data_IF_030335853846
#
_entry.id   IF_030335853846
#
_cell.length_a   1.000
_cell.length_b   1.000
_cell.length_c   1.000
_cell.angle_alpha   90.00
_cell.angle_beta   90.00
_cell.angle_gamma   90.00
#
_symmetry.space_group_name_H-M   'P 1'
#
loop_
_entity.id
_entity.type
_entity.pdbx_description
1 polymer ?
#
# COMPACT_ATOMS: atom_id res chain seq x y z
N UNK A 1 -13.01 3.89 -9.59
CA UNK A 1 -14.13 2.52 -9.08
C UNK A 1 -12.66 1.72 -8.54
N UNK A 2 -12.99 0.88 -7.38
CA UNK A 2 -11.76 -0.05 -6.97
C UNK A 2 -12.51 -1.54 -7.00
N UNK A 3 -11.59 -2.28 -7.26
CA UNK A 3 -11.91 -3.62 -7.56
C UNK A 3 -11.30 -4.35 -6.52
N UNK A 4 -11.91 -5.23 -5.75
CA UNK A 4 -11.44 -5.84 -4.30
C UNK A 4 -11.77 -7.31 -4.40
N UNK A 5 -10.91 -8.19 -4.26
CA UNK A 5 -11.25 -9.16 -3.66
C UNK A 5 -10.93 -9.48 -2.19
N UNK A 6 -11.84 -9.55 -1.73
CA UNK A 6 -11.41 -10.36 0.15
C UNK A 6 -11.05 -11.49 0.38
N UNK A 7 -11.11 -12.32 -0.74
CA UNK A 7 -10.78 -13.56 -0.12
C UNK A 7 -8.82 -13.72 0.02
N UNK A 8 -8.20 -13.01 -1.24
CA UNK A 8 -6.81 -13.13 -1.87
C UNK A 8 -6.40 -12.04 -1.68
N UNK A 9 -6.89 -10.84 -1.64
CA UNK A 9 -6.22 -9.02 -1.37
C UNK A 9 -5.87 -8.72 -2.39
N UNK A 10 -6.48 -9.12 -3.96
CA UNK A 10 -6.23 -8.39 -5.16
C UNK A 10 -6.92 -7.55 -5.19
N UNK A 11 -6.37 -6.63 -5.83
CA UNK A 11 -7.11 -5.07 -6.07
C UNK A 11 -7.06 -4.56 -7.46
N UNK A 12 -7.82 -3.71 -8.06
CA UNK A 12 -7.44 -3.54 -9.42
C UNK A 12 -8.10 -1.95 -9.16
N UNK A 13 -8.04 -1.17 -10.23
CA UNK A 13 -8.76 0.54 -10.28
C UNK A 13 -9.06 -0.06 -11.75
N UNK A 14 -9.90 0.77 -12.56
CA UNK A 14 -10.72 1.38 -13.41
C UNK A 14 -12.02 0.46 -13.31
N UNK A 15 -12.27 0.14 -14.81
CA UNK A 15 -13.93 -0.70 -15.08
C UNK A 15 -13.45 -2.08 -14.90
N UNK A 16 -14.21 -3.08 -14.90
CA UNK A 16 -14.05 -4.37 -14.40
C UNK A 16 -14.18 -5.24 -15.91
N UNK A 17 -13.22 -5.83 -16.36
CA UNK A 17 -12.72 -6.71 -17.28
C UNK A 17 -13.64 -7.87 -16.74
N UNK A 18 -14.35 -8.24 -15.59
CA UNK A 18 -14.40 -9.50 -14.77
C UNK A 18 -15.21 -8.59 -13.44
N UNK A 19 -16.20 -10.08 -13.32
CA UNK A 19 -16.58 -10.08 -11.74
C UNK A 19 -16.02 -10.91 -10.90
N UNK A 20 -15.06 -11.84 -11.77
CA UNK A 20 -14.42 -12.81 -10.63
C UNK A 20 -13.20 -12.52 -10.61
N UNK A 21 -12.53 -13.00 -9.38
CA UNK A 21 -10.81 -12.16 -9.33
C UNK A 21 -9.76 -13.59 -10.11
N UNK A 22 -9.37 -12.64 -10.77
CA UNK A 22 -7.94 -12.94 -11.63
C UNK A 22 -7.35 -14.23 -11.23
N UNK A 23 -6.95 -13.63 -9.42
CA UNK A 23 -5.93 -14.62 -9.03
C UNK A 23 -6.21 -15.84 -8.25
N UNK A 24 -7.88 -15.84 -7.92
CA UNK A 24 -8.65 -16.94 -7.19
C UNK A 24 -9.47 -17.40 -7.79
N UNK A 25 -10.47 -16.72 -8.35
CA UNK A 25 -11.85 -17.50 -9.02
C UNK A 25 -12.92 -16.52 -8.10
N UNK A 26 -12.67 -15.77 -6.95
CA UNK A 26 -13.70 -16.04 -6.20
C UNK A 26 -14.56 -14.11 -6.21
N UNK A 27 -15.35 -14.06 -6.11
CA UNK A 27 -16.12 -12.77 -6.17
C UNK A 27 -15.40 -11.22 -6.28
N UNK A 28 -15.45 -10.55 -7.08
CA UNK A 28 -14.62 -9.23 -7.06
C UNK A 28 -15.81 -8.18 -6.38
N UNK A 29 -15.69 -7.66 -5.35
CA UNK A 29 -16.26 -5.90 -4.74
C UNK A 29 -16.25 -5.29 -5.17
N UNK A 30 -16.60 -4.03 -5.47
CA UNK A 30 -16.73 -2.93 -6.23
C UNK A 30 -16.94 -1.84 -5.21
N UNK A 31 -16.12 -0.57 -5.24
CA UNK A 31 -16.37 0.78 -4.69
C UNK A 31 -15.90 1.94 -5.47
N UNK A 32 -17.10 2.74 -5.65
CA UNK A 32 -17.43 3.90 -6.08
C UNK A 32 -18.23 4.72 -6.89
N UNK A 33 -18.29 5.54 -7.45
CA UNK A 33 -16.87 6.43 -7.55
C UNK A 33 -16.74 7.26 -6.68
N UNK A 34 -14.85 7.04 -6.82
CA UNK A 34 -14.18 7.80 -5.31
C UNK A 34 -12.70 8.12 -6.23
N UNK A 35 -11.99 9.22 -5.99
CA UNK A 35 -10.91 9.64 -6.57
C UNK A 35 -9.88 8.62 -6.29
N UNK A 36 -9.27 8.31 -7.58
CA UNK A 36 -7.93 7.23 -7.63
C UNK A 36 -6.59 8.22 -8.47
N UNK A 37 -6.58 9.18 -8.60
CA UNK A 37 -5.34 10.03 -8.68
C UNK A 37 -4.78 10.00 -7.55
N UNK A 38 -3.77 11.24 -8.03
CA UNK A 38 -2.68 11.71 -7.03
C UNK A 38 -3.74 11.76 -5.71
N UNK A 39 -2.83 11.64 -4.83
CA UNK A 39 -3.39 12.03 -3.29
C UNK A 39 -2.19 13.25 -2.96
N UNK A 40 -1.14 13.28 -3.53
CA UNK A 40 -0.14 14.58 -2.74
C UNK A 40 0.66 15.46 -3.90
N UNK A 41 0.30 16.36 -3.60
CA UNK A 41 1.21 17.44 -4.25
C UNK A 41 3.00 17.12 -3.30
N UNK A 42 4.11 16.88 -4.57
CA UNK A 42 4.82 16.60 -4.21
C UNK A 42 5.65 17.95 -3.62
N UNK A 43 5.73 18.98 -4.32
CA UNK A 43 6.54 20.28 -3.82
C UNK A 43 5.65 20.45 -2.56
N UNK A 44 4.34 21.12 -2.32
CA UNK A 44 3.48 21.27 -0.94
C UNK A 44 3.86 20.60 -0.06
N UNK A 45 3.70 19.10 0.11
CA UNK A 45 3.82 18.15 1.15
C UNK A 45 5.44 18.33 1.98
N UNK A 46 6.13 18.36 0.93
CA UNK A 46 7.85 18.29 1.13
C UNK A 46 8.08 20.20 2.17
N UNK A 47 7.16 21.11 1.52
CA UNK A 47 7.36 22.41 2.27
C UNK A 47 6.69 22.23 3.79
N UNK A 48 5.80 21.60 4.02
CA UNK A 48 4.89 21.51 4.99
C UNK A 48 6.35 20.30 5.97
N UNK A 49 6.87 19.30 5.72
CA UNK A 49 7.41 18.68 5.83
C UNK A 49 8.62 19.50 7.01
N UNK A 50 9.17 20.84 6.24
CA UNK A 50 10.24 21.20 6.16
C UNK A 50 9.57 21.87 7.58
N UNK A 51 8.33 22.39 7.46
CA UNK A 51 8.21 23.29 8.75
C UNK A 51 7.92 22.95 9.86
N UNK A 52 7.04 21.84 9.93
CA UNK A 52 6.88 21.14 10.95
C UNK A 52 8.29 20.45 11.44
N UNK A 53 9.09 20.57 11.27
CA UNK A 53 10.75 20.10 11.54
C UNK A 53 11.15 21.75 11.97
N UNK A 54 10.73 22.83 11.46
CA UNK A 54 11.07 24.07 11.87
C UNK A 54 10.78 23.81 13.66
N UNK A 55 9.29 24.00 13.54
CA UNK A 55 8.27 23.95 14.60
C UNK A 55 8.80 22.62 15.60
N UNK A 56 9.35 21.72 15.47
CA UNK A 56 9.10 20.55 16.07
C UNK A 56 8.23 19.44 15.96
N UNK A 57 7.48 19.88 15.55
CA UNK A 57 6.25 19.14 15.34
C UNK A 57 6.81 17.47 14.90
N UNK A 58 7.20 16.49 15.41
CA UNK A 58 7.56 15.47 15.39
C UNK A 58 6.62 14.16 14.52
N UNK A 59 5.04 14.17 15.27
CA UNK A 59 4.46 13.74 14.26
C UNK A 59 3.60 14.18 12.83
N UNK A 60 3.60 15.27 12.86
CA UNK A 60 4.09 15.77 11.50
C UNK A 60 4.72 15.21 10.70
N UNK A 61 6.03 15.76 10.78
CA UNK A 61 7.39 15.16 9.91
C UNK A 61 7.08 13.80 9.90
N UNK A 62 6.68 12.94 10.67
CA UNK A 62 7.04 11.16 10.58
C UNK A 62 5.65 11.06 9.52
N UNK A 63 4.23 11.59 9.47
CA UNK A 63 3.44 11.30 8.52
C UNK A 63 3.68 12.26 7.18
N UNK A 64 4.38 13.13 7.25
CA UNK A 64 4.44 13.86 5.75
C UNK A 64 5.55 13.31 5.20
N UNK A 65 6.42 12.53 5.87
CA UNK A 65 7.97 12.11 5.38
C UNK A 65 7.46 10.75 5.33
N UNK A 66 6.07 9.60 5.40
CA UNK A 66 5.53 8.95 4.46
C UNK A 66 4.94 9.53 3.41
N UNK A 67 4.13 10.49 3.28
CA UNK A 67 3.79 10.75 2.39
C UNK A 67 3.98 11.17 1.26
N UNK A 68 5.45 11.92 1.46
CA UNK A 68 6.53 12.54 0.32
C UNK A 68 7.53 11.23 -0.47
N UNK A 69 6.98 9.96 0.40
CA UNK A 69 8.08 8.64 0.58
C UNK A 69 6.54 7.91 -0.79
N UNK A 70 5.64 8.00 -0.35
CA UNK A 70 3.82 7.86 -1.38
C UNK A 70 3.96 8.30 -2.19
N UNK A 71 4.12 9.53 -2.70
CA UNK A 71 4.00 10.33 -3.95
C UNK A 71 4.22 9.26 -5.25
N UNK A 72 3.35 9.07 -6.45
CA UNK A 72 2.74 8.89 -7.38
C UNK A 72 3.49 7.58 -7.14
N UNK A 73 2.84 6.95 -5.90
CA UNK A 73 2.52 5.38 -5.80
C UNK A 73 1.00 4.71 -6.26
N UNK A 74 0.57 3.96 -6.68
CA UNK A 74 -0.83 3.19 -7.03
C UNK A 74 -1.38 3.26 -6.12
N UNK A 75 -2.83 3.85 -6.12
CA UNK A 75 -3.71 3.64 -5.04
C UNK A 75 -4.30 2.34 -4.01
N UNK A 76 -4.87 2.63 -2.67
CA UNK A 76 -4.68 1.62 -1.81
C UNK A 76 -3.19 1.19 -1.32
N UNK A 77 -3.42 -0.01 -0.16
CA UNK A 77 -2.18 -0.22 0.70
C UNK A 77 -2.52 -1.31 0.97
N UNK A 78 -1.47 -2.64 1.14
CA UNK A 78 -2.07 -3.72 2.13
C UNK A 78 -1.49 -3.05 3.03
N UNK A 79 -1.37 -4.31 4.42
CA UNK A 79 -0.93 -4.55 5.97
C UNK A 79 -0.73 -6.06 6.10
N UNK A 80 0.66 -6.10 6.78
CA UNK A 80 1.64 -7.18 7.22
C UNK A 80 0.30 -8.15 7.46
N UNK A 81 -0.11 -7.64 8.99
CA UNK A 81 -1.06 -8.27 9.61
C UNK A 81 -2.67 -8.41 8.55
N UNK A 82 -3.31 -8.20 7.79
CA UNK A 82 -3.71 -8.30 6.72
C UNK A 82 -3.45 -9.47 5.95
N UNK A 83 -2.36 -9.59 5.27
CA UNK A 83 -1.84 -10.29 4.39
C UNK A 83 -1.13 -11.99 5.00
N UNK A 84 -0.74 -11.75 5.76
CA UNK A 84 -0.24 -12.96 7.09
C UNK A 84 -1.89 -13.61 6.97
N UNK A 85 -2.48 -12.62 7.94
CA UNK A 85 -4.33 -13.23 8.22
C UNK A 85 -4.54 -14.45 7.51
N UNK A 86 -4.56 -13.82 5.51
CA UNK A 86 -4.67 -14.27 4.97
C UNK A 86 -4.56 -15.70 4.23
N UNK A 87 -3.13 -15.42 4.51
CA UNK A 87 -2.01 -16.80 3.88
C UNK A 87 -1.98 -17.70 5.41
N UNK A 88 -2.60 -17.31 6.99
CA UNK A 88 -2.51 -18.28 7.82
C UNK A 88 -0.82 -18.36 8.72
N UNK A 89 -0.11 -17.18 8.61
CA UNK A 89 1.41 -17.16 8.93
C UNK A 89 1.43 -15.82 9.86
N UNK A 90 2.67 -15.96 10.39
CA UNK A 90 3.34 -14.61 11.43
C UNK A 90 2.82 -13.56 10.68
N UNK A 91 2.87 -12.11 11.21
CA UNK A 91 2.99 -11.42 10.93
C UNK A 91 4.46 -10.71 10.49
N UNK A 92 5.48 -10.57 9.47
CA UNK A 92 6.74 -10.47 9.13
C UNK A 92 6.67 -8.45 10.29
N UNK A 93 8.16 -8.30 9.67
CA UNK A 93 8.00 -6.46 10.27
C UNK A 93 7.87 -5.83 8.78
N UNK A 94 7.34 -5.00 8.93
CA UNK A 94 6.56 -3.95 7.75
C UNK A 94 8.36 -3.09 6.60
N UNK A 95 9.06 -3.23 7.92
CA UNK A 95 10.76 -2.78 6.94
C UNK A 95 11.25 -3.95 6.21
N UNK A 96 11.27 -5.44 6.75
CA UNK A 96 11.73 -6.65 5.95
C UNK A 96 10.36 -6.49 5.17
N UNK A 97 9.74 -6.41 4.63
CA UNK A 97 8.97 -6.78 3.62
C UNK A 97 8.78 -5.36 2.61
N UNK A 98 9.25 -3.74 3.06
CA UNK A 98 9.19 -2.98 2.08
C UNK A 98 11.11 -3.02 1.43
N UNK A 99 11.49 -3.64 2.24
CA UNK A 99 13.26 -4.00 1.77
C UNK A 99 13.17 -5.18 1.08
N UNK A 100 12.90 -6.01 1.05
CA UNK A 100 12.31 -7.15 0.18
C UNK A 100 11.89 -6.79 -1.22
N UNK A 101 10.53 -6.16 -1.31
CA UNK A 101 10.08 -5.79 -2.34
C UNK A 101 10.74 -4.91 -3.36
N UNK A 102 11.50 -4.18 -2.37
CA UNK A 102 12.65 -2.92 -3.42
C UNK A 102 13.93 -4.18 -3.58
N UNK A 103 14.23 -4.95 -3.13
CA UNK A 103 15.53 -5.84 -3.69
C UNK A 103 14.38 -6.89 -5.22
N UNK A 104 13.09 -7.37 -4.74
CA UNK A 104 12.56 -7.58 -5.70
C UNK A 104 12.52 -6.64 -7.15
N UNK A 105 13.30 -5.30 -7.14
CA UNK A 105 12.76 -4.47 -8.11
C UNK A 105 11.51 -3.38 -8.39
N UNK A 106 10.49 -3.90 -7.36
CA UNK A 106 9.13 -3.05 -7.14
C UNK A 106 9.17 -1.87 -6.43
N UNK A 107 9.10 -0.78 -6.45
CA UNK A 107 8.51 0.51 -6.17
C UNK A 107 7.80 0.15 -5.00
N UNK A 108 8.34 0.11 -3.53
CA UNK A 108 7.45 0.24 -1.78
C UNK A 108 7.70 1.62 -0.94
N UNK A 109 6.84 1.40 0.08
CA UNK A 109 7.26 2.52 1.16
C UNK A 109 6.08 2.26 2.31
N UNK A 110 6.27 3.18 2.89
CA UNK A 110 5.07 2.76 4.21
C UNK A 110 4.07 3.76 3.56
N UNK A 111 2.72 3.65 4.38
CA UNK A 111 1.71 4.53 3.68
C UNK A 111 1.71 5.46 4.84
N UNK A 112 1.39 6.84 4.57
CA UNK A 112 0.82 7.86 5.43
C UNK A 112 -0.48 7.82 6.06
N UNK A 113 -1.15 6.75 5.32
CA UNK A 113 -2.71 6.35 5.88
C UNK A 113 -2.38 5.48 7.07
N UNK A 114 -1.99 4.66 6.76
CA UNK A 114 -1.53 3.68 8.17
C UNK A 114 -0.10 3.57 8.20
N UNK A 115 0.07 3.49 9.64
CA UNK A 115 1.89 3.33 10.37
C UNK A 115 1.73 1.76 9.76
N UNK A 116 1.43 0.62 9.95
CA UNK A 116 1.44 -0.82 9.18
C UNK A 116 1.04 -0.72 7.74
N UNK A 117 0.78 -0.19 7.15
CA UNK A 117 0.30 -0.20 5.91
C UNK A 117 1.53 0.40 4.93
N UNK A 118 1.79 -1.06 4.00
CA UNK A 118 2.85 -0.73 2.70
C UNK A 118 2.09 -0.55 1.42
N UNK A 119 2.90 0.74 0.81
CA UNK A 119 2.53 0.84 -0.18
C UNK A 119 3.76 0.49 -1.62
N UNK A 120 2.99 -0.27 -3.04
CA UNK A 120 3.71 -1.10 -3.56
C UNK A 120 3.28 -1.13 -5.10
N UNK A 121 4.10 -1.07 -6.13
CA UNK A 121 3.53 -1.67 -7.31
C UNK A 121 3.53 -2.91 -7.57
N UNK A 122 3.82 -3.60 -6.53
CA UNK A 122 3.71 -5.37 -6.76
C UNK A 122 2.45 -5.85 -6.47
N UNK A 123 2.17 -6.64 -7.54
CA UNK A 123 0.80 -7.42 -7.51
C UNK A 123 0.75 -8.31 -6.40
N UNK A 124 -0.25 -8.31 -6.26
CA UNK A 124 -0.94 -8.74 -4.70
C UNK A 124 -0.30 -10.10 -4.28
N UNK A 125 0.17 -10.67 -5.50
CA UNK A 125 0.60 -12.07 -5.56
C UNK A 125 2.16 -12.24 -4.68
N UNK A 126 2.56 -11.17 -5.37
CA UNK A 126 4.05 -11.01 -5.00
C UNK A 126 4.25 -10.79 -3.71
N UNK A 127 3.38 -9.65 -2.85
CA UNK A 127 3.07 -9.26 -1.84
C UNK A 127 3.00 -10.64 -0.41
N UNK A 128 1.87 -11.20 -1.13
CA UNK A 128 2.00 -12.73 -0.32
C UNK A 128 3.23 -13.38 -0.59
N UNK A 129 3.90 -13.83 -1.42
CA UNK A 129 5.09 -14.32 -1.47
C UNK A 129 6.48 -13.52 -0.49
N UNK A 130 6.28 -12.52 -0.56
CA UNK A 130 6.83 -11.85 0.46
C UNK A 130 6.64 -12.09 1.57
N UNK A 131 5.61 -11.81 2.56
CA UNK A 131 4.95 -12.18 3.85
C UNK A 131 5.24 -13.47 4.08
N UNK A 132 4.93 -14.71 3.11
CA UNK A 132 5.70 -16.07 3.61
C UNK A 132 6.66 -16.48 3.46
N UNK A 133 8.03 -15.84 2.76
CA UNK A 133 9.23 -16.18 2.85
C UNK A 133 10.06 -15.21 3.97
N UNK A 134 9.48 -14.32 4.50
CA UNK A 134 10.07 -13.50 6.02
C UNK A 134 9.23 -14.14 6.69
N UNK A 135 8.45 -14.86 7.38
CA UNK A 135 7.93 -15.54 8.12
C UNK A 135 8.25 -17.54 8.52
#
# INVERSE_FOLDING_TARGET
>A
MIHHCFKCGYRSTGEPLRIDCPMCGSTLRRAGPLWIGELYNKEFISEMSEDCQKHMFRDGVKMLSAAVEETGMPPTYFTADQVAADIGVRSPSLDAIISHLRDEGFRASRSALNPKGVKTDAPAEAVRIVVQQLT
#
